data_IF_397243519434
#
_entry.id   IF_397243519434
#
_cell.length_a   1.000
_cell.length_b   1.000
_cell.length_c   1.000
_cell.angle_alpha   90.00
_cell.angle_beta   90.00
_cell.angle_gamma   90.00
#
_symmetry.space_group_name_H-M   'P 1'
#
loop_
_entity.id
_entity.type
_entity.pdbx_description
1 polymer ?
#
# COMPACT_ATOMS: atom_id res chain seq x y z
N UNK A 1 -26.29 62.37 -3.97
CA UNK A 1 -27.14 61.55 -4.56
C UNK A 1 -26.27 60.18 -4.06
N UNK A 2 -26.98 58.67 -3.56
CA UNK A 2 -26.33 57.60 -3.75
C UNK A 2 -26.61 56.75 -5.29
N UNK A 3 -25.36 56.27 -5.48
CA UNK A 3 -25.54 55.33 -6.42
C UNK A 3 -26.30 54.03 -6.03
N UNK A 4 -27.53 53.85 -7.06
CA UNK A 4 -28.05 52.75 -7.36
C UNK A 4 -27.57 51.70 -7.30
N UNK A 5 -27.50 50.72 -5.79
CA UNK A 5 -27.39 49.47 -5.80
C UNK A 5 -28.25 48.78 -6.71
N UNK A 6 -27.69 47.48 -6.84
CA UNK A 6 -29.31 47.00 -7.62
C UNK A 6 -28.73 46.82 -9.01
N UNK A 7 -27.60 46.21 -9.38
CA UNK A 7 -27.41 45.25 -10.85
C UNK A 7 -27.12 43.75 -10.02
N UNK A 8 -27.45 43.18 -9.03
CA UNK A 8 -26.67 41.91 -8.91
C UNK A 8 -27.98 41.04 -9.10
N UNK A 9 -27.34 39.95 -10.10
CA UNK A 9 -28.00 38.92 -10.32
C UNK A 9 -28.66 38.10 -9.65
N UNK A 10 -29.61 37.37 -9.08
CA UNK A 10 -30.02 36.15 -8.15
C UNK A 10 -29.07 34.96 -7.89
N UNK A 11 -29.37 33.95 -7.10
CA UNK A 11 -28.04 33.42 -6.85
C UNK A 11 -28.26 32.61 -7.83
N UNK A 12 -27.36 32.04 -8.36
CA UNK A 12 -27.40 31.22 -9.70
C UNK A 12 -27.07 32.06 -11.23
N UNK A 13 -26.96 33.28 -10.91
CA UNK A 13 -26.59 34.21 -12.76
C UNK A 13 -25.63 34.96 -12.61
N UNK A 14 -24.98 34.99 -13.28
CA UNK A 14 -23.86 36.16 -13.40
C UNK A 14 -24.48 37.39 -14.27
N UNK A 15 -23.59 38.45 -14.27
CA UNK A 15 -24.09 39.92 -14.77
C UNK A 15 -23.25 39.80 -16.26
N UNK A 16 -23.79 39.68 -17.31
CA UNK A 16 -23.35 39.99 -18.99
C UNK A 16 -22.49 41.85 -19.12
N UNK A 17 -22.13 41.52 -19.80
CA UNK A 17 -21.78 42.97 -20.28
C UNK A 17 -22.94 44.06 -20.93
N UNK A 18 -24.13 43.52 -21.47
CA UNK A 18 -25.25 43.96 -21.43
C UNK A 18 -26.07 43.97 -20.81
N UNK A 19 -25.68 44.16 -19.13
CA UNK A 19 -26.62 44.30 -17.97
C UNK A 19 -27.82 43.29 -17.72
N UNK A 20 -27.31 42.03 -18.83
CA UNK A 20 -28.70 40.99 -18.35
C UNK A 20 -28.16 39.65 -18.02
N UNK A 21 -28.62 38.93 -16.66
CA UNK A 21 -28.44 38.23 -15.95
C UNK A 21 -28.59 36.80 -16.90
N UNK A 22 -27.50 36.25 -17.05
CA UNK A 22 -27.39 34.52 -17.04
C UNK A 22 -27.16 33.46 -16.42
N UNK A 23 -27.91 32.29 -16.92
CA UNK A 23 -27.95 31.33 -15.48
C UNK A 23 -26.21 31.02 -15.66
N UNK A 24 -25.51 30.41 -14.46
CA UNK A 24 -24.34 29.36 -14.30
C UNK A 24 -24.18 28.49 -15.05
N UNK A 25 -23.19 27.75 -15.24
CA UNK A 25 -22.68 27.04 -16.38
C UNK A 25 -22.12 25.79 -16.05
N UNK A 26 -22.42 25.70 -14.44
CA UNK A 26 -21.30 24.59 -13.64
C UNK A 26 -21.69 22.96 -13.71
N UNK A 27 -22.09 22.80 -15.00
CA UNK A 27 -22.15 21.42 -15.48
C UNK A 27 -22.87 20.64 -14.39
N UNK A 28 -23.46 21.23 -13.61
CA UNK A 28 -24.73 20.51 -12.11
C UNK A 28 -23.69 20.06 -11.05
N UNK A 29 -22.69 20.71 -11.09
CA UNK A 29 -22.09 20.69 -9.75
C UNK A 29 -21.74 21.58 -8.61
N UNK A 30 -22.14 22.71 -9.45
CA UNK A 30 -22.24 23.83 -8.27
C UNK A 30 -23.54 24.89 -8.32
N UNK A 31 -24.18 25.23 -7.17
CA UNK A 31 -25.84 25.83 -7.74
C UNK A 31 -25.36 27.39 -7.79
N UNK A 32 -23.67 27.84 -7.65
CA UNK A 32 -23.73 29.50 -7.46
C UNK A 32 -21.86 29.77 -8.25
N UNK A 33 -22.27 30.69 -9.38
CA UNK A 33 -21.10 31.42 -9.50
C UNK A 33 -20.83 32.93 -9.14
N UNK A 34 -19.55 33.30 -9.70
CA UNK A 34 -18.94 34.60 -9.15
C UNK A 34 -19.79 35.67 -10.51
N UNK A 35 -20.16 36.84 -9.99
CA UNK A 35 -21.10 38.06 -10.28
C UNK A 35 -21.32 38.48 -11.66
N UNK A 36 -20.13 38.50 -12.42
CA UNK A 36 -19.35 39.18 -13.14
C UNK A 36 -19.08 38.15 -14.39
N UNK A 37 -17.79 37.13 -13.99
CA UNK A 37 -17.44 36.45 -14.68
C UNK A 37 -17.98 35.01 -14.70
N UNK A 38 -18.78 34.81 -14.17
CA UNK A 38 -19.65 33.36 -14.17
C UNK A 38 -19.05 32.14 -13.93
N UNK A 39 -17.70 32.52 -13.37
CA UNK A 39 -16.59 31.27 -12.78
C UNK A 39 -17.49 30.77 -11.71
N UNK A 40 -17.88 29.34 -11.80
CA UNK A 40 -18.14 28.62 -10.83
C UNK A 40 -17.73 28.92 -9.23
N UNK A 41 -18.65 28.79 -8.56
CA UNK A 41 -17.79 28.59 -7.07
C UNK A 41 -18.06 27.27 -6.14
N UNK A 42 -16.95 26.59 -5.49
CA UNK A 42 -17.21 25.28 -4.57
C UNK A 42 -18.10 24.69 -5.30
N UNK A 43 -16.96 23.95 -6.51
CA UNK A 43 -17.48 22.90 -7.37
C UNK A 43 -17.85 22.02 -6.11
N UNK A 44 -18.58 20.68 -6.56
CA UNK A 44 -19.03 19.78 -5.82
C UNK A 44 -18.29 18.34 -6.97
N UNK A 45 -19.04 17.28 -5.85
CA UNK A 45 -18.56 15.89 -6.93
C UNK A 45 -17.51 15.14 -7.63
N UNK A 46 -16.40 16.13 -6.91
CA UNK A 46 -15.15 15.91 -7.23
C UNK A 46 -14.58 16.59 -8.73
N UNK A 47 -15.52 17.75 -9.06
CA UNK A 47 -15.21 18.99 -10.19
C UNK A 47 -14.23 19.50 -9.78
N UNK A 48 -13.53 20.26 -10.89
CA UNK A 48 -12.89 21.43 -10.89
C UNK A 48 -12.84 21.75 -12.11
N UNK A 49 -12.09 23.17 -12.51
CA UNK A 49 -11.98 24.06 -13.16
C UNK A 49 -13.30 25.27 -13.11
N UNK A 50 -13.21 25.93 -13.97
CA UNK A 50 -13.60 27.44 -13.57
C UNK A 50 -15.23 27.00 -14.06
N UNK A 51 -15.69 26.15 -14.84
CA UNK A 51 -17.12 25.82 -14.88
C UNK A 51 -17.40 24.27 -14.57
N UNK A 52 -16.24 23.88 -13.24
CA UNK A 52 -16.65 22.63 -12.96
C UNK A 52 -16.89 21.76 -14.26
N UNK A 53 -16.20 22.16 -15.15
CA UNK A 53 -15.89 20.64 -16.58
C UNK A 53 -14.78 19.76 -16.06
N UNK A 54 -14.06 19.77 -15.37
CA UNK A 54 -12.79 18.92 -15.11
C UNK A 54 -13.34 17.99 -14.14
N UNK A 55 -12.30 17.21 -13.64
CA UNK A 55 -12.17 16.25 -12.79
C UNK A 55 -11.02 16.30 -11.43
N UNK A 56 -11.23 16.40 -10.14
CA UNK A 56 -9.89 16.71 -9.63
C UNK A 56 -9.13 15.49 -9.65
N UNK A 57 -8.05 15.39 -9.25
CA UNK A 57 -6.99 14.36 -9.43
C UNK A 57 -7.89 13.25 -8.55
N UNK A 58 -7.21 11.94 -9.39
CA UNK A 58 -7.91 10.47 -9.28
C UNK A 58 -9.40 10.35 -9.67
N UNK A 59 -9.76 11.28 -10.20
CA UNK A 59 -11.53 10.88 -10.76
C UNK A 59 -11.23 11.07 -12.01
N UNK A 60 -12.18 10.23 -13.11
CA UNK A 60 -12.51 10.69 -14.54
C UNK A 60 -13.60 11.45 -14.60
N UNK A 61 -13.47 11.81 -16.50
CA UNK A 61 -15.00 11.97 -16.31
C UNK A 61 -15.62 11.14 -17.26
N UNK A 62 -17.23 10.60 -16.25
CA UNK A 62 -17.65 9.65 -17.14
C UNK A 62 -18.95 10.73 -17.75
N UNK A 63 -19.13 10.86 -19.12
CA UNK A 63 -20.23 11.57 -19.67
C UNK A 63 -21.28 10.73 -19.41
N UNK A 64 -22.65 11.33 -19.06
CA UNK A 64 -23.65 11.50 -19.12
C UNK A 64 -24.75 11.65 -20.32
N UNK A 65 -26.12 11.07 -20.23
CA UNK A 65 -26.77 11.13 -21.41
C UNK A 65 -27.33 13.02 -21.74
N UNK A 66 -27.47 13.15 -20.53
CA UNK A 66 -27.43 15.00 -20.80
C UNK A 66 -26.71 16.09 -21.15
N UNK A 67 -25.73 15.86 -21.39
CA UNK A 67 -24.35 16.54 -21.70
C UNK A 67 -24.08 16.94 -20.00
N UNK A 68 -24.46 16.46 -19.38
CA UNK A 68 -23.77 16.77 -17.97
C UNK A 68 -22.75 15.61 -17.81
N UNK A 69 -21.32 16.00 -16.71
CA UNK A 69 -20.54 14.79 -16.57
C UNK A 69 -20.66 13.92 -15.33
N UNK A 70 -20.12 13.29 -14.88
CA UNK A 70 -19.92 12.61 -13.30
C UNK A 70 -18.52 12.79 -13.10
N UNK A 71 -17.77 12.72 -12.32
CA UNK A 71 -16.64 12.36 -11.94
C UNK A 71 -16.37 11.06 -10.97
N UNK A 72 -15.58 10.12 -11.61
CA UNK A 72 -16.15 8.65 -11.05
C UNK A 72 -14.52 8.29 -10.85
N UNK A 73 -14.01 7.88 -9.60
CA UNK A 73 -12.95 7.56 -9.04
C UNK A 73 -12.15 6.26 -10.49
N UNK A 74 -10.64 6.98 -10.62
CA UNK A 74 -10.33 5.81 -11.56
C UNK A 74 -10.08 4.34 -10.76
N UNK A 75 -10.25 3.26 -12.29
CA UNK A 75 -10.17 1.89 -11.59
C UNK A 75 -8.37 1.88 -11.42
N UNK A 76 -7.76 1.93 -10.22
CA UNK A 76 -7.11 1.79 -10.16
C UNK A 76 -6.14 0.84 -8.81
N UNK A 77 -6.59 -0.05 -8.92
CA UNK A 77 -6.81 -1.36 -9.54
C UNK A 77 -8.30 -1.27 -9.85
N UNK A 78 -9.39 -1.03 -8.68
CA UNK A 78 -10.54 -1.24 -8.76
C UNK A 78 -11.04 0.35 -8.47
N UNK A 79 -12.39 0.55 -8.84
CA UNK A 79 -12.62 2.00 -8.88
C UNK A 79 -13.66 2.13 -6.97
N UNK A 80 -13.19 1.03 -6.67
CA UNK A 80 -13.32 1.15 -4.78
C UNK A 80 -12.48 1.89 -4.05
N UNK A 81 -12.48 2.87 -3.84
CA UNK A 81 -12.02 3.29 -1.91
C UNK A 81 -10.87 2.45 -1.56
N UNK A 82 -11.15 1.40 -1.06
CA UNK A 82 -10.30 0.28 -0.54
C UNK A 82 -9.47 -0.19 -1.61
N UNK A 83 -9.53 -0.03 -2.37
CA UNK A 83 -8.67 -0.95 -3.77
C UNK A 83 -8.30 0.63 -5.08
N UNK A 84 -8.19 1.80 -4.26
CA UNK A 84 -7.70 2.45 -4.97
C UNK A 84 -6.51 3.14 -5.01
N UNK A 85 -5.39 2.22 -5.79
CA UNK A 85 -3.68 2.74 -5.00
C UNK A 85 -3.39 3.85 -6.08
N UNK A 86 -4.11 4.63 -6.77
CA UNK A 86 -3.34 5.96 -7.20
C UNK A 86 -3.34 7.36 -6.56
N UNK A 87 -2.70 7.86 -7.56
CA UNK A 87 -2.68 9.29 -6.74
C UNK A 87 -3.00 10.07 -7.76
N UNK A 88 -2.75 9.39 -9.07
CA UNK A 88 -3.74 10.47 -10.04
C UNK A 88 -3.25 9.54 -11.55
N UNK A 89 -4.98 9.88 -12.29
CA UNK A 89 -4.71 8.95 -13.81
C UNK A 89 -4.82 10.09 -15.00
N UNK A 90 -4.26 9.54 -15.64
CA UNK A 90 -4.27 10.00 -16.96
C UNK A 90 -5.30 9.63 -17.97
N UNK A 91 -6.34 9.70 -18.48
CA UNK A 91 -7.26 9.21 -19.63
C UNK A 91 -7.03 9.73 -20.99
N UNK A 92 -6.71 10.54 -21.20
CA UNK A 92 -6.26 11.23 -22.20
C UNK A 92 -5.64 10.81 -23.76
N UNK A 93 -5.51 9.10 -23.58
CA UNK A 93 -4.88 8.49 -24.20
C UNK A 93 -5.54 6.56 -24.33
N UNK A 94 -6.79 6.66 -24.82
CA UNK A 94 -7.55 5.38 -25.06
C UNK A 94 -7.06 3.96 -23.77
N UNK A 95 -6.15 4.49 -23.11
CA UNK A 95 -5.65 3.50 -22.20
C UNK A 95 -5.49 3.88 -20.87
N UNK A 96 -6.45 3.71 -19.51
CA UNK A 96 -6.04 4.22 -18.33
C UNK A 96 -4.61 4.29 -18.35
N UNK A 97 -4.21 5.31 -17.56
CA UNK A 97 -2.37 5.18 -16.98
C UNK A 97 -2.70 5.73 -15.86
N UNK A 98 -2.67 5.26 -14.73
CA UNK A 98 -2.57 5.23 -13.01
C UNK A 98 -0.97 5.46 -12.87
N UNK A 99 -0.64 6.68 -11.87
CA UNK A 99 0.42 7.19 -10.93
C UNK A 99 -0.20 6.74 -9.37
N UNK A 100 1.07 5.81 -9.50
CA UNK A 100 0.98 4.73 -8.42
C UNK A 100 1.10 5.08 -6.92
N UNK A 101 0.56 4.83 -5.95
CA UNK A 101 1.39 5.05 -4.32
C UNK A 101 2.38 4.51 -3.87
N UNK A 102 3.15 4.74 -3.14
CA UNK A 102 4.00 4.54 -2.44
C UNK A 102 3.38 2.47 -2.30
N UNK A 103 4.74 1.64 -2.71
CA UNK A 103 4.58 0.24 -2.56
C UNK A 103 3.37 -0.67 -3.58
N UNK A 104 3.16 0.31 -4.50
CA UNK A 104 2.41 -0.19 -5.44
C UNK A 104 2.78 -0.05 -7.61
N UNK A 105 2.84 -0.98 -8.00
CA UNK A 105 3.03 -0.49 -9.04
C UNK A 105 2.31 -1.34 -9.96
N UNK A 106 2.55 -1.40 -11.67
CA UNK A 106 1.71 -1.80 -12.78
C UNK A 106 0.97 -0.84 -13.41
N UNK A 107 0.57 -1.20 -14.59
CA UNK A 107 -0.66 0.26 -15.22
C UNK A 107 -1.52 0.48 -14.68
N UNK A 108 -2.40 -0.11 -13.63
CA UNK A 108 -3.72 -0.15 -12.97
C UNK A 108 -2.98 0.36 -11.50
N UNK A 109 -1.61 -0.13 -10.74
CA UNK A 109 -1.52 -0.31 -9.25
C UNK A 109 -1.84 -1.90 -8.91
N UNK A 110 -1.75 -2.92 -9.82
CA UNK A 110 -1.94 -3.78 -9.69
C UNK A 110 -1.20 -4.81 -8.92
N UNK A 111 -0.28 -4.30 -8.67
CA UNK A 111 0.91 -5.04 -8.22
C UNK A 111 1.65 -4.23 -7.21
N UNK A 112 2.18 -5.14 -6.15
CA UNK A 112 3.24 -4.50 -4.92
C UNK A 112 4.82 -4.24 -5.58
N UNK A 113 5.15 -3.02 -5.34
CA UNK A 113 6.49 -2.96 -5.66
C UNK A 113 7.36 -3.93 -4.80
N UNK A 114 8.81 -4.24 -5.44
CA UNK A 114 9.91 -4.41 -4.70
C UNK A 114 10.40 -4.42 -3.48
N UNK A 115 10.06 -5.14 -2.24
CA UNK A 115 10.07 -4.86 -0.64
C UNK A 115 8.85 -4.65 -0.28
N UNK A 116 7.46 -4.80 -1.41
CA UNK A 116 6.38 -5.18 -0.15
C UNK A 116 5.35 -6.10 -1.12
N UNK A 117 4.10 -7.04 0.06
CA UNK A 117 3.56 -8.14 -0.50
C UNK A 117 1.91 -7.75 -0.27
N UNK A 118 1.36 -8.43 -1.33
CA UNK A 118 -0.02 -8.38 -1.07
C UNK A 118 -0.88 -8.72 -2.24
N UNK A 119 -1.99 -8.47 -2.40
CA UNK A 119 -3.12 -8.76 -3.12
C UNK A 119 -4.11 -7.80 -3.39
N UNK A 120 -3.23 -6.53 -4.27
CA UNK A 120 -4.14 -5.25 -4.45
C UNK A 120 -5.10 -5.47 -5.41
N UNK A 121 -5.61 -6.23 -5.96
CA UNK A 121 -6.70 -6.92 -7.06
C UNK A 121 -7.93 -6.95 -6.31
N UNK A 122 -7.76 -7.64 -4.81
CA UNK A 122 -8.80 -8.11 -4.06
C UNK A 122 -9.12 -7.14 -2.88
N UNK A 123 -10.32 -6.90 -3.61
CA UNK A 123 -11.45 -6.17 -2.15
C UNK A 123 -11.16 -5.98 -1.11
N UNK A 124 -10.25 -5.75 -0.20
CA UNK A 124 -10.08 -4.90 1.23
C UNK A 124 -8.03 -5.92 1.47
N UNK A 125 -7.97 -5.62 0.47
CA UNK A 125 -6.79 -6.07 0.14
C UNK A 125 -5.24 -5.47 -0.12
N UNK A 126 -4.56 -5.04 0.67
CA UNK A 126 -3.35 -4.24 0.32
C UNK A 126 -1.89 -4.80 0.09
N UNK A 127 -1.44 -3.54 -0.61
CA UNK A 127 0.33 -3.98 -0.63
C UNK A 127 0.54 -3.36 0.86
N UNK A 128 1.77 -4.42 1.54
CA UNK A 128 2.49 -4.14 3.01
C UNK A 128 4.05 -4.45 2.57
N UNK A 129 4.64 -3.46 3.30
CA UNK A 129 6.23 -3.46 3.32
C UNK A 129 6.85 -4.67 4.26
N UNK A 130 7.91 -5.52 3.32
CA UNK A 130 8.31 -6.78 3.94
C UNK A 130 8.71 -5.90 5.04
N UNK A 131 8.60 -7.09 6.24
CA UNK A 131 9.19 -7.20 7.37
C UNK A 131 10.13 -7.74 8.34
N UNK A 132 11.37 -7.83 8.05
CA UNK A 132 12.09 -9.17 7.85
C UNK A 132 13.26 -9.16 9.24
N UNK A 133 12.26 -8.27 10.40
CA UNK A 133 13.45 -8.15 11.53
C UNK A 133 14.32 -7.55 11.85
N UNK A 134 14.84 -6.86 10.24
CA UNK A 134 15.85 -5.89 9.85
C UNK A 134 17.46 -6.95 9.83
N UNK A 135 16.98 -8.26 9.46
CA UNK A 135 17.47 -9.45 9.32
C UNK A 135 17.56 -10.33 7.69
N UNK A 136 17.53 -8.90 6.65
CA UNK A 136 17.93 -9.56 5.52
C UNK A 136 19.20 -8.88 4.86
N UNK A 137 19.59 -9.18 3.91
CA UNK A 137 21.11 -9.10 3.14
C UNK A 137 21.16 -7.94 3.03
N UNK A 138 22.29 -7.23 3.97
CA UNK A 138 22.38 -5.82 4.01
C UNK A 138 23.36 -5.45 2.66
N UNK A 139 23.20 -5.94 1.27
CA UNK A 139 23.63 -5.51 0.25
C UNK A 139 22.17 -5.38 -0.36
N UNK A 140 21.26 -5.78 -0.19
CA UNK A 140 19.78 -5.50 -0.54
C UNK A 140 19.63 -4.59 -0.85
N UNK A 141 18.97 -3.59 -1.85
CA UNK A 141 18.25 -1.93 -1.36
C UNK A 141 17.05 -2.19 -0.93
N UNK A 142 16.40 -3.13 -0.74
CA UNK A 142 15.13 -3.52 0.21
C UNK A 142 15.51 -5.03 0.36
N UNK A 143 13.99 -4.73 1.98
CA UNK A 143 13.98 -6.32 2.16
C UNK A 143 13.34 -7.20 1.17
N UNK A 144 13.87 -8.20 0.67
CA UNK A 144 13.24 -9.39 -0.30
C UNK A 144 11.79 -10.17 0.66
N UNK A 145 10.82 -10.40 0.16
CA UNK A 145 10.13 -11.10 0.77
C UNK A 145 8.79 -11.69 -0.52
N UNK A 146 8.02 -12.81 -0.43
CA UNK A 146 7.43 -13.38 -0.78
C UNK A 146 6.11 -12.71 -1.07
N UNK A 147 5.51 -12.30 -2.52
CA UNK A 147 5.17 -11.29 -3.27
C UNK A 147 3.34 -11.54 -2.37
N UNK A 148 3.27 -12.25 -1.77
CA UNK A 148 1.63 -12.92 -1.39
C UNK A 148 1.77 -12.99 0.59
N UNK A 149 2.63 -13.84 0.85
CA UNK A 149 2.66 -13.84 2.11
C UNK A 149 3.48 -13.15 2.89
N UNK A 150 4.18 -12.55 2.31
CA UNK A 150 5.27 -11.82 3.17
C UNK A 150 6.18 -12.36 4.03
N UNK A 151 6.54 -13.84 3.48
CA UNK A 151 7.69 -14.45 4.11
C UNK A 151 8.86 -14.29 3.62
N UNK A 152 9.83 -13.80 4.28
CA UNK A 152 10.82 -12.70 4.20
C UNK A 152 12.08 -14.41 3.33
N UNK A 153 12.72 -13.62 2.75
CA UNK A 153 13.84 -14.72 1.17
C UNK A 153 14.97 -13.84 1.81
N UNK A 154 15.89 -15.08 2.10
CA UNK A 154 17.76 -15.04 2.54
C UNK A 154 17.46 -14.40 3.79
N UNK A 155 17.21 -14.94 4.90
CA UNK A 155 17.49 -14.68 6.52
C UNK A 155 18.74 -14.16 6.48
N UNK A 156 19.64 -13.23 6.71
CA UNK A 156 20.70 -12.95 7.15
C UNK A 156 21.15 -13.37 8.58
N UNK A 157 22.59 -13.45 8.90
CA UNK A 157 23.48 -13.41 10.16
C UNK A 157 22.42 -14.74 10.89
N UNK A 158 22.63 -16.07 10.09
CA UNK A 158 22.09 -17.02 10.96
C UNK A 158 20.47 -17.02 11.60
N UNK A 159 19.92 -16.20 10.85
CA UNK A 159 18.31 -16.44 11.63
C UNK A 159 17.48 -16.72 10.31
N UNK A 160 16.08 -17.01 11.22
CA UNK A 160 15.00 -18.14 10.10
C UNK A 160 14.18 -18.03 11.02
N UNK A 161 13.13 -17.76 10.50
CA UNK A 161 11.51 -17.53 10.82
C UNK A 161 10.89 -17.02 9.14
N UNK A 162 9.65 -17.15 9.38
CA UNK A 162 8.68 -15.94 8.38
C UNK A 162 9.09 -14.67 8.02
N UNK A 163 9.85 -13.73 8.99
CA UNK A 163 10.19 -12.57 9.81
C UNK A 163 11.45 -12.42 9.72
N UNK A 164 12.60 -13.52 9.75
CA UNK A 164 13.70 -13.94 9.98
C UNK A 164 13.63 -13.60 12.10
N UNK A 165 12.83 -13.76 12.40
CA UNK A 165 12.63 -13.12 14.03
C UNK A 165 13.35 -14.68 14.74
N UNK A 166 13.65 -15.11 14.37
CA UNK A 166 14.35 -16.28 15.51
C UNK A 166 15.70 -16.67 14.71
N UNK A 167 16.76 -17.22 15.56
CA UNK A 167 17.73 -18.11 15.20
C UNK A 167 17.54 -19.27 13.79
N UNK A 168 18.60 -19.13 13.21
CA UNK A 168 17.93 -20.60 12.05
C UNK A 168 18.54 -21.77 12.75
N UNK A 169 17.75 -22.76 12.05
CA UNK A 169 18.20 -24.19 12.82
C UNK A 169 19.19 -24.50 12.90
N UNK A 170 19.99 -25.22 14.39
CA UNK A 170 21.45 -25.09 14.40
C UNK A 170 21.82 -23.73 15.14
N UNK A 171 21.20 -22.85 15.47
CA UNK A 171 21.70 -21.70 15.90
C UNK A 171 21.21 -21.52 17.07
N UNK A 172 21.39 -20.73 18.17
CA UNK A 172 20.69 -20.23 19.31
C UNK A 172 21.52 -18.70 19.73
N UNK A 173 20.22 -17.54 20.07
CA UNK A 173 20.70 -17.21 20.85
C UNK A 173 19.52 -15.69 20.51
N UNK A 174 19.58 -14.53 20.56
CA UNK A 174 18.28 -13.61 20.37
C UNK A 174 18.77 -12.68 18.55
N UNK A 175 18.14 -13.01 17.79
CA UNK A 175 17.59 -12.78 16.76
C UNK A 175 17.55 -11.49 16.80
N UNK A 176 17.11 -10.65 17.40
CA UNK A 176 16.18 -9.29 16.97
C UNK A 176 16.95 -8.05 17.84
N UNK A 177 16.62 -8.69 18.90
CA UNK A 177 17.34 -7.24 19.60
C UNK A 177 19.36 -7.64 20.06
N UNK A 178 19.41 -8.44 20.60
CA UNK A 178 21.14 -8.64 20.04
C UNK A 178 21.70 -8.99 19.35
N UNK A 179 20.65 -9.40 17.98
CA UNK A 179 21.42 -10.00 16.71
C UNK A 179 22.99 -11.14 16.80
N UNK A 180 22.75 -11.78 17.60
CA UNK A 180 23.72 -12.87 18.35
C UNK A 180 23.56 -13.97 17.74
N UNK A 181 22.72 -14.59 16.86
CA UNK A 181 22.76 -16.30 16.73
C UNK A 181 24.13 -16.60 16.56
N UNK A 182 24.46 -17.59 17.38
CA UNK A 182 25.79 -18.19 17.30
C UNK A 182 25.59 -20.28 17.21
N UNK A 183 26.39 -20.85 16.80
CA UNK A 183 26.27 -22.40 16.75
C UNK A 183 25.88 -23.03 17.63
N UNK A 184 24.94 -24.24 17.59
CA UNK A 184 24.56 -24.78 18.84
C UNK A 184 25.83 -25.88 19.14
N UNK A 185 26.25 -25.81 19.90
CA UNK A 185 27.59 -26.69 20.66
C UNK A 185 27.56 -28.35 20.62
N UNK A 186 26.33 -28.74 20.17
CA UNK A 186 25.67 -29.98 20.12
C UNK A 186 25.87 -30.93 18.94
N UNK A 187 26.47 -31.97 19.62
CA UNK A 187 26.91 -33.23 18.61
C UNK A 187 26.30 -33.27 17.28
N UNK A 188 26.47 -33.18 16.17
CA UNK A 188 26.23 -33.22 14.46
C UNK A 188 25.73 -34.86 14.72
N UNK A 189 26.31 -35.90 14.89
CA UNK A 189 25.87 -37.29 14.73
C UNK A 189 24.58 -37.52 15.51
N UNK A 190 24.59 -37.13 16.78
CA UNK A 190 23.47 -37.44 18.04
C UNK A 190 22.25 -36.72 18.37
N UNK A 191 22.67 -35.08 18.03
CA UNK A 191 21.44 -34.29 18.35
C UNK A 191 20.47 -34.60 17.00
N UNK A 192 18.86 -34.27 16.98
CA UNK A 192 17.70 -34.10 16.28
C UNK A 192 17.48 -32.34 16.35
N UNK A 193 17.76 -32.07 17.19
CA UNK A 193 17.67 -30.20 16.87
C UNK A 193 18.09 -29.55 18.40
N UNK A 194 18.36 -28.20 18.08
CA UNK A 194 18.45 -27.42 19.21
C UNK A 194 17.35 -26.01 19.67
N UNK A 195 17.62 -26.27 20.83
CA UNK A 195 15.98 -24.49 21.14
C UNK A 195 17.11 -23.23 20.57
N UNK A 196 16.20 -22.53 19.98
CA UNK A 196 16.98 -21.36 19.18
C UNK A 196 16.97 -19.77 19.99
N UNK A 197 16.80 -20.61 21.68
CA UNK A 197 17.20 -19.00 21.58
C UNK A 197 18.49 -19.47 23.74
N UNK A 198 18.03 -20.60 23.77
CA UNK A 198 19.38 -21.24 24.93
C UNK A 198 19.77 -22.31 24.22
N UNK A 199 20.16 -22.40 23.16
CA UNK A 199 21.27 -23.35 22.94
C UNK A 199 21.31 -25.12 23.32
N UNK A 200 19.86 -25.51 24.12
CA UNK A 200 19.80 -27.13 25.28
C UNK A 200 19.70 -27.89 23.29
N UNK A 201 20.35 -29.02 23.97
CA UNK A 201 20.46 -29.95 22.55
C UNK A 201 19.28 -30.78 22.98
N UNK A 202 18.42 -31.28 21.84
CA UNK A 202 17.96 -32.25 22.24
C UNK A 202 18.35 -33.74 21.15
N UNK A 203 18.35 -34.85 22.01
CA UNK A 203 19.42 -35.57 21.18
C UNK A 203 18.41 -36.54 20.96
N UNK A 204 18.83 -37.38 19.47
CA UNK A 204 18.11 -38.79 18.89
C UNK A 204 17.94 -39.55 19.78
N UNK A 205 16.86 -40.29 19.77
CA UNK A 205 16.69 -41.78 20.67
C UNK A 205 17.81 -42.73 20.50
N UNK A 206 18.58 -42.69 21.94
CA UNK A 206 19.88 -43.96 21.99
C UNK A 206 20.52 -43.19 22.31
N UNK A 207 20.94 -41.52 22.59
CA UNK A 207 21.53 -40.93 22.76
C UNK A 207 21.44 -39.90 23.89
N UNK A 208 22.61 -39.43 24.60
CA UNK A 208 22.46 -38.78 25.75
C UNK A 208 23.65 -37.87 25.82
N UNK A 209 23.67 -37.03 27.16
CA UNK A 209 24.63 -36.03 27.57
C UNK A 209 23.88 -34.53 27.07
N UNK A 210 24.54 -33.72 27.75
CA UNK A 210 24.11 -32.19 27.86
C UNK A 210 24.57 -32.03 26.24
N UNK A 211 25.74 -32.29 25.33
CA UNK A 211 25.86 -32.17 23.72
C UNK A 211 25.16 -33.42 22.85
N UNK A 212 24.47 -34.24 23.81
CA UNK A 212 24.25 -35.19 22.87
C UNK A 212 25.57 -36.21 22.07
N UNK A 213 26.57 -36.19 23.05
CA UNK A 213 27.93 -36.82 22.78
C UNK A 213 27.92 -38.10 22.88
N UNK A 214 26.90 -39.19 23.49
CA UNK A 214 27.17 -40.02 24.90
C UNK A 214 26.10 -41.01 24.20
N UNK A 215 26.42 -42.55 23.87
CA UNK A 215 25.24 -43.85 23.82
C UNK A 215 24.76 -43.66 25.28
N UNK A 216 23.09 -43.90 25.08
CA UNK A 216 22.92 -44.21 26.06
C UNK A 216 22.76 -45.57 26.76
N UNK A 217 23.35 -46.14 27.79
CA UNK A 217 23.63 -47.52 28.36
C UNK A 217 23.01 -48.22 28.41
N UNK A 218 22.49 -49.20 27.67
CA UNK A 218 21.56 -50.64 27.75
C UNK A 218 22.04 -50.92 29.24
N UNK A 219 21.25 -50.56 30.14
CA UNK A 219 21.81 -52.21 31.46
C UNK A 219 21.13 -53.04 31.31
N UNK A 220 21.52 -54.08 30.15
CA UNK A 220 21.14 -55.60 30.11
C UNK A 220 20.94 -56.10 31.81
N UNK A 221 19.55 -55.77 32.01
CA UNK A 221 18.90 -56.88 33.27
C UNK A 221 18.74 -58.14 33.25
#
# INVERSE_FOLDING_TARGET
MPVPSTFQCKKGFFLSERNQCFPCNCKGHADSCEDITGVCRNCRDHSTGDFCEMCEDGSMLAPSRDGRHTCRPCACPLSLPSNNFAVHCDGGAAVLRCKCKEGYAGHLCERCTPGYYGKPMEVGNSCKRCDCNGNSDPNLIFSECHNVTGHCQHCWDNTGGAKCERCAPGFYGDAISAKNCRDCECSECGTSSCDDRTGVCHCKPGVTGRLCDQCEVRETT
#
